data_IF_173738200606
#
_entry.id   IF_173738200606
#
_cell.length_a   1.000
_cell.length_b   1.000
_cell.length_c   1.000
_cell.angle_alpha   90.00
_cell.angle_beta   90.00
_cell.angle_gamma   90.00
#
_symmetry.space_group_name_H-M   'P 1'
#
loop_
_entity.id
_entity.type
_entity.pdbx_description
1 polymer ?
#
# COMPACT_ATOMS: atom_id res chain seq x y z
N UNK A 1 2.52 33.30 -29.13
CA UNK A 1 3.17 33.81 -28.02
C UNK A 1 3.65 35.13 -27.88
N UNK A 2 2.95 36.47 -27.25
CA UNK A 2 3.93 37.51 -27.20
C UNK A 2 4.57 37.33 -25.58
N UNK A 3 4.75 38.48 -25.12
CA UNK A 3 5.80 38.36 -23.67
C UNK A 3 4.45 38.44 -23.00
N UNK A 4 3.21 39.62 -22.73
CA UNK A 4 2.48 39.65 -22.48
C UNK A 4 0.99 38.14 -22.13
N UNK A 5 0.96 37.76 -22.84
CA UNK A 5 0.54 36.33 -22.75
C UNK A 5 1.66 35.46 -22.04
N UNK A 6 2.58 35.35 -21.93
CA UNK A 6 3.87 34.41 -21.66
C UNK A 6 3.88 34.76 -20.17
N UNK A 7 3.93 36.12 -20.01
CA UNK A 7 4.20 36.24 -18.11
C UNK A 7 3.18 36.01 -17.88
N UNK A 8 1.90 36.02 -18.26
CA UNK A 8 0.49 36.67 -17.43
C UNK A 8 0.50 34.72 -17.12
N UNK A 9 0.70 34.04 -17.99
CA UNK A 9 0.48 32.49 -18.53
C UNK A 9 1.64 31.93 -16.35
N UNK A 10 3.09 32.32 -16.68
CA UNK A 10 4.07 31.98 -15.99
C UNK A 10 3.47 32.39 -14.43
N UNK A 11 2.80 33.95 -14.41
CA UNK A 11 2.61 34.36 -13.09
C UNK A 11 1.59 33.66 -12.19
N UNK A 12 0.55 33.61 -13.06
CA UNK A 12 -0.76 33.04 -12.78
C UNK A 12 -0.06 31.46 -12.28
N UNK A 13 0.44 30.85 -12.88
CA UNK A 13 1.39 29.44 -12.49
C UNK A 13 1.94 29.27 -11.25
N UNK A 14 2.51 30.98 -11.14
CA UNK A 14 3.94 31.19 -9.68
C UNK A 14 2.83 31.35 -8.75
N UNK A 15 1.46 32.07 -9.05
CA UNK A 15 0.37 32.54 -7.46
C UNK A 15 -0.24 31.07 -7.34
N UNK A 16 -0.35 30.30 -8.25
CA UNK A 16 -0.98 29.13 -8.02
C UNK A 16 -0.60 27.70 -6.74
N UNK A 17 1.31 27.70 -6.89
CA UNK A 17 2.13 27.09 -6.36
C UNK A 17 2.74 28.21 -5.42
N UNK A 18 3.82 28.77 -5.51
CA UNK A 18 4.98 29.67 -5.23
C UNK A 18 5.22 30.63 -4.82
N UNK A 19 3.56 31.64 -4.42
CA UNK A 19 3.42 32.74 -3.83
C UNK A 19 3.20 32.14 -2.75
N UNK A 20 2.91 33.14 -1.12
CA UNK A 20 2.30 32.45 -0.22
C UNK A 20 1.50 32.51 0.12
N UNK A 21 0.16 33.04 -1.11
CA UNK A 21 -1.18 32.09 -1.33
C UNK A 21 -0.78 30.43 -1.81
N UNK A 22 0.01 30.48 -3.09
CA UNK A 22 0.08 29.18 -2.96
C UNK A 22 0.75 27.84 -1.81
N UNK A 23 1.81 28.97 -1.70
CA UNK A 23 2.36 28.10 -0.26
C UNK A 23 1.30 27.68 1.10
N UNK A 24 0.45 28.53 1.36
CA UNK A 24 -0.67 28.12 2.03
C UNK A 24 -1.61 27.14 1.49
N UNK A 25 -1.68 27.03 0.05
CA UNK A 25 -2.50 26.18 -0.14
C UNK A 25 -2.33 25.01 -0.45
N UNK A 26 -0.55 24.59 -1.03
CA UNK A 26 0.65 23.28 -0.06
C UNK A 26 0.28 22.66 1.02
N UNK A 27 0.06 23.44 2.31
CA UNK A 27 0.10 23.44 3.59
C UNK A 27 -1.34 22.87 3.99
N UNK A 28 -2.49 23.32 3.47
CA UNK A 28 -3.32 23.47 3.47
C UNK A 28 -4.40 21.52 2.89
N UNK A 29 -3.67 21.43 1.72
CA UNK A 29 -4.01 20.28 1.07
C UNK A 29 -2.94 19.74 1.46
N UNK A 30 -2.18 19.19 2.19
CA UNK A 30 -1.27 18.45 3.10
C UNK A 30 -1.82 17.69 4.35
N UNK A 31 -2.30 18.65 4.96
CA UNK A 31 -3.24 18.62 6.40
C UNK A 31 -4.53 18.98 6.46
N UNK A 32 -5.14 19.13 5.86
CA UNK A 32 -6.37 20.07 5.87
C UNK A 32 -7.53 18.32 6.64
N UNK A 33 -7.42 17.50 5.88
CA UNK A 33 -8.09 16.53 6.19
C UNK A 33 -7.72 15.08 7.89
N UNK A 34 -6.21 16.11 8.29
CA UNK A 34 -5.66 15.33 9.24
C UNK A 34 -4.15 15.02 9.39
N UNK A 35 -3.57 14.63 9.78
CA UNK A 35 -2.16 14.54 10.61
C UNK A 35 -2.01 13.26 9.39
N UNK A 36 -0.61 12.75 8.62
CA UNK A 36 -0.11 11.98 8.06
C UNK A 36 -0.54 10.53 8.59
N UNK A 37 -0.42 10.30 10.08
CA UNK A 37 -0.72 9.37 10.42
C UNK A 37 -2.11 8.88 10.36
N UNK A 38 -2.99 9.97 11.13
CA UNK A 38 -4.41 10.26 11.46
C UNK A 38 -5.23 9.35 10.07
N UNK A 39 -4.75 9.73 8.80
CA UNK A 39 -5.53 9.81 7.42
C UNK A 39 -5.37 8.17 7.25
N UNK A 40 -4.29 7.78 7.69
CA UNK A 40 -3.68 6.41 7.20
C UNK A 40 -4.60 5.50 8.55
N UNK A 41 -4.62 5.56 10.08
CA UNK A 41 -5.39 4.98 10.27
C UNK A 41 -6.32 5.11 10.69
N UNK A 42 -7.32 5.93 10.23
CA UNK A 42 -8.85 5.78 9.59
C UNK A 42 -8.47 5.23 8.42
N UNK A 43 -7.95 5.00 7.44
CA UNK A 43 -7.92 4.42 6.25
C UNK A 43 -8.11 3.22 6.66
N UNK A 44 -7.26 2.38 7.63
CA UNK A 44 -7.08 1.04 8.30
C UNK A 44 -8.26 0.45 9.24
N UNK A 45 -8.60 1.54 10.04
CA UNK A 45 -9.54 1.75 10.80
C UNK A 45 -11.37 1.18 9.85
N UNK A 46 -10.98 1.39 8.88
CA UNK A 46 -12.32 1.38 7.96
C UNK A 46 -12.12 0.19 7.11
N UNK A 47 -11.10 -0.31 6.75
CA UNK A 47 -10.94 -1.65 6.31
C UNK A 47 -11.19 -2.46 7.41
N UNK A 48 -11.04 -2.61 8.67
CA UNK A 48 -10.96 -3.22 9.71
C UNK A 48 -12.57 -3.39 9.90
N UNK A 49 -13.31 -2.13 10.45
CA UNK A 49 -14.63 -2.14 10.49
C UNK A 49 -15.76 -2.91 9.51
N UNK A 50 -15.31 -2.55 8.19
CA UNK A 50 -16.25 -2.90 6.88
C UNK A 50 -16.05 -4.14 6.91
N UNK A 51 -15.26 -4.82 7.64
CA UNK A 51 -14.94 -6.33 6.98
C UNK A 51 -14.07 -6.94 5.91
N UNK A 52 -13.24 -5.56 5.59
CA UNK A 52 -12.99 -6.02 4.17
C UNK A 52 -11.50 -6.26 4.64
N UNK A 53 -10.73 -6.42 5.90
CA UNK A 53 -9.48 -6.95 6.30
C UNK A 53 -10.06 -8.73 6.86
N UNK A 54 -10.79 -8.73 7.38
CA UNK A 54 -10.87 -10.14 7.70
C UNK A 54 -11.43 -10.59 6.58
N UNK A 55 -12.09 -10.36 5.37
CA UNK A 55 -11.73 -10.80 3.94
C UNK A 55 -10.39 -11.32 3.60
N UNK A 56 -9.43 -10.28 4.15
CA UNK A 56 -8.20 -10.80 3.12
C UNK A 56 -7.64 -11.38 3.96
N UNK A 57 -7.86 -11.39 5.58
CA UNK A 57 -7.35 -12.70 6.20
C UNK A 57 -7.94 -13.77 6.34
N UNK A 58 -9.21 -13.85 5.94
CA UNK A 58 -9.38 -15.57 5.58
C UNK A 58 -8.82 -16.05 3.92
N UNK A 59 -8.30 -15.29 3.22
CA UNK A 59 -7.70 -15.63 2.02
C UNK A 59 -5.84 -16.39 2.55
N UNK A 60 -5.53 -15.53 3.53
CA UNK A 60 -4.15 -15.95 3.94
C UNK A 60 -4.57 -17.08 4.97
N UNK A 61 -5.41 -17.47 6.04
CA UNK A 61 -5.81 -18.15 6.79
C UNK A 61 -5.88 -19.52 5.72
N UNK A 62 -6.39 -19.02 4.87
CA UNK A 62 -6.97 -20.44 3.88
C UNK A 62 -5.40 -21.00 3.53
N UNK A 63 -4.33 -20.16 2.86
CA UNK A 63 -3.21 -20.22 2.23
C UNK A 63 -2.66 -21.01 3.41
N UNK A 64 -2.05 -20.53 4.86
CA UNK A 64 -1.68 -21.15 5.97
C UNK A 64 -1.91 -22.35 6.29
N UNK A 65 -3.86 -22.54 6.14
CA UNK A 65 -4.21 -23.73 6.68
C UNK A 65 -3.79 -24.66 5.68
N UNK A 66 -2.91 -24.94 4.44
CA UNK A 66 -2.67 -25.66 3.50
C UNK A 66 -1.38 -26.15 3.45
N UNK A 67 -0.60 -25.60 4.52
CA UNK A 67 0.70 -26.83 4.84
C UNK A 67 0.80 -26.77 6.51
N UNK A 68 1.89 -27.72 6.81
CA UNK A 68 2.60 -27.29 8.48
C UNK A 68 4.18 -28.05 8.02
N UNK A 69 4.75 -27.78 8.85
CA UNK A 69 6.14 -28.15 8.89
C UNK A 69 6.46 -29.55 8.74
N UNK A 70 5.51 -30.91 8.27
CA UNK A 70 6.00 -31.46 7.86
C UNK A 70 5.58 -31.75 6.54
N UNK A 71 5.09 -30.98 5.57
CA UNK A 71 4.37 -30.84 4.23
C UNK A 71 3.15 -30.19 3.83
N UNK A 72 2.28 -30.71 2.50
CA UNK A 72 1.24 -30.37 2.12
C UNK A 72 0.26 -31.06 3.11
N UNK A 73 -1.37 -30.13 3.51
CA UNK A 73 -1.73 -30.81 4.34
C UNK A 73 -2.69 -31.14 3.26
N UNK A 74 -3.08 -30.66 1.90
CA UNK A 74 -3.80 -30.75 1.18
C UNK A 74 -3.74 -32.19 -0.35
N UNK A 75 -4.30 -32.73 -0.65
CA UNK A 75 -4.14 -33.83 -1.31
C UNK A 75 -3.48 -33.73 -3.03
N UNK A 76 -4.16 -32.46 -3.50
CA UNK A 76 -3.21 -32.18 -4.58
C UNK A 76 -1.96 -32.15 -4.74
N UNK A 77 -0.85 -31.93 -4.07
CA UNK A 77 0.26 -31.30 -4.10
C UNK A 77 1.09 -32.75 -4.04
N UNK A 78 2.36 -32.22 -4.65
CA UNK A 78 3.43 -33.25 -4.61
C UNK A 78 3.85 -32.99 -3.37
N UNK A 79 4.57 -33.71 -1.84
CA UNK A 79 5.47 -33.19 -0.92
C UNK A 79 6.55 -33.98 -1.67
N UNK A 80 7.86 -33.05 -0.68
CA UNK A 80 9.01 -33.57 -1.23
C UNK A 80 9.87 -34.40 -1.05
N UNK A 81 9.92 -35.41 -0.06
CA UNK A 81 10.30 -36.28 -0.10
C UNK A 81 11.01 -37.34 -1.09
N UNK A 82 10.45 -37.10 -2.49
CA UNK A 82 11.53 -37.70 -3.32
C UNK A 82 12.66 -37.00 -4.20
N UNK A 83 12.56 -35.63 -3.90
CA UNK A 83 13.59 -34.53 -3.97
C UNK A 83 14.35 -34.49 -3.80
N UNK A 84 13.83 -34.33 -2.27
CA UNK A 84 14.94 -33.10 -0.86
C UNK A 84 16.24 -34.19 -0.39
N UNK A 85 17.12 -33.82 -0.69
CA UNK A 85 19.06 -33.99 -0.93
C UNK A 85 18.89 -33.98 0.79
N UNK A 86 19.03 -32.94 1.78
CA UNK A 86 19.23 -32.44 2.78
C UNK A 86 20.25 -33.96 3.13
N UNK A 87 19.19 -35.04 3.67
CA UNK A 87 20.17 -35.94 3.97
C UNK A 87 21.48 -36.49 3.20
N UNK A 88 20.89 -36.49 2.40
CA UNK A 88 22.44 -37.62 1.63
C UNK A 88 23.83 -36.06 1.68
N UNK A 89 23.17 -34.80 1.47
CA UNK A 89 24.23 -33.77 2.08
C UNK A 89 24.86 -33.47 3.32
N UNK A 90 24.21 -33.77 4.35
CA UNK A 90 24.27 -32.96 5.71
C UNK A 90 24.05 -34.17 6.55
N UNK A 91 23.82 -35.87 6.36
CA UNK A 91 24.17 -37.19 7.21
C UNK A 91 24.81 -37.56 6.39
#
# INVERSE_FOLDING_TARGET
MDHVERIKILKLMWDAIGSEFGGRHELYEINYSGSQDEIRLQCLRQAQSSGNMDKMMAMVDRCLSEYDQNGWTVSHLHNNDDINQLDKLLK
#
